data_IF_695409970994
#
_entry.id   IF_695409970994
#
_cell.length_a   1.000
_cell.length_b   1.000
_cell.length_c   1.000
_cell.angle_alpha   90.00
_cell.angle_beta   90.00
_cell.angle_gamma   90.00
#
_symmetry.space_group_name_H-M   'P 1'
#
loop_
_entity.id
_entity.type
_entity.pdbx_description
1 polymer ?
#
# COMPACT_ATOMS: atom_id res chain seq x y z
N UNK A 1 39.93 -20.55 -20.28
CA UNK A 1 39.25 -20.92 -21.48
C UNK A 1 37.95 -19.76 -21.33
N UNK A 2 37.86 -19.27 -22.88
CA UNK A 2 37.22 -18.00 -23.01
C UNK A 2 35.64 -18.45 -22.91
N UNK A 3 34.78 -17.65 -22.17
CA UNK A 3 33.68 -18.34 -22.26
C UNK A 3 32.84 -17.91 -24.16
N UNK A 4 31.85 -19.15 -24.09
CA UNK A 4 30.97 -18.96 -25.28
C UNK A 4 30.59 -17.92 -25.30
N UNK A 5 29.61 -17.26 -25.81
CA UNK A 5 29.13 -16.03 -26.38
C UNK A 5 27.92 -16.11 -25.65
N UNK A 6 27.32 -17.56 -26.29
CA UNK A 6 26.25 -18.41 -25.27
C UNK A 6 26.18 -18.35 -24.09
N UNK A 7 27.24 -18.85 -23.21
CA UNK A 7 27.27 -18.85 -22.32
C UNK A 7 27.55 -17.45 -21.80
N UNK A 8 27.88 -16.23 -22.05
CA UNK A 8 27.52 -14.68 -21.47
C UNK A 8 26.00 -15.10 -21.97
N UNK A 9 25.61 -15.24 -22.93
CA UNK A 9 24.06 -14.47 -23.22
C UNK A 9 23.19 -15.04 -22.06
N UNK A 10 23.14 -16.55 -21.04
CA UNK A 10 22.68 -17.15 -20.37
C UNK A 10 23.01 -16.59 -18.85
N UNK A 11 24.53 -16.06 -19.09
CA UNK A 11 24.82 -15.45 -17.15
C UNK A 11 23.86 -13.76 -17.83
N UNK A 12 24.36 -13.22 -18.86
CA UNK A 12 23.91 -11.98 -19.03
C UNK A 12 22.71 -11.70 -19.35
N UNK A 13 21.67 -12.86 -19.50
CA UNK A 13 20.36 -12.56 -19.60
C UNK A 13 20.59 -11.47 -18.35
N UNK A 14 20.57 -10.23 -18.63
CA UNK A 14 19.98 -8.91 -18.31
C UNK A 14 18.80 -9.04 -17.69
N UNK A 15 18.66 -9.45 -16.56
CA UNK A 15 17.33 -9.46 -15.12
C UNK A 15 16.83 -8.37 -15.70
N UNK A 16 15.72 -8.71 -15.78
CA UNK A 16 15.00 -7.32 -16.80
C UNK A 16 15.17 -5.92 -15.50
N UNK A 17 15.18 -5.31 -15.67
CA UNK A 17 16.22 -4.07 -14.72
C UNK A 17 14.65 -3.97 -13.58
N UNK A 18 14.89 -4.33 -12.51
CA UNK A 18 13.89 -4.31 -11.62
C UNK A 18 13.70 -2.86 -11.65
N UNK A 19 12.41 -2.69 -11.84
CA UNK A 19 11.95 -1.58 -11.91
C UNK A 19 12.15 -0.65 -10.56
N UNK A 20 13.05 0.00 -10.49
CA UNK A 20 13.43 0.80 -9.30
C UNK A 20 11.99 1.07 -8.39
N UNK A 21 11.57 0.20 -7.18
CA UNK A 21 10.35 0.66 -6.25
C UNK A 21 9.91 2.26 -6.42
N UNK A 22 8.85 2.63 -6.72
CA UNK A 22 8.67 3.75 -6.98
C UNK A 22 8.49 4.32 -6.14
N UNK A 23 8.92 3.93 -4.31
CA UNK A 23 8.66 4.38 -3.12
C UNK A 23 7.23 4.21 -2.54
N UNK A 24 6.99 5.86 -2.70
CA UNK A 24 5.43 5.89 -1.85
C UNK A 24 4.80 6.22 -3.39
N UNK A 25 3.99 5.76 -3.66
CA UNK A 25 3.01 6.26 -4.64
C UNK A 25 1.47 6.77 -4.22
N UNK A 26 1.15 8.04 -4.97
CA UNK A 26 -0.42 8.17 -4.57
C UNK A 26 -1.59 7.67 -5.40
N UNK A 27 -2.23 7.24 -5.23
CA UNK A 27 -3.62 6.85 -6.02
C UNK A 27 -4.74 7.44 -5.58
N UNK A 28 -4.98 8.32 -6.91
CA UNK A 28 -6.08 9.05 -7.17
C UNK A 28 -7.62 7.66 -6.33
N UNK A 29 -8.54 8.53 -5.69
CA UNK A 29 -9.48 7.79 -5.42
C UNK A 29 -10.49 8.42 -5.57
N UNK A 30 -11.50 8.38 -6.07
CA UNK A 30 -13.59 8.78 -6.39
C UNK A 30 -14.36 8.41 -5.07
N UNK A 31 -14.46 9.61 -4.88
CA UNK A 31 -15.41 8.63 -3.24
C UNK A 31 -16.45 10.70 -3.85
N UNK A 32 -17.75 9.59 -3.77
CA UNK A 32 -18.25 10.35 -3.80
C UNK A 32 -19.04 11.88 -3.20
N UNK A 33 -18.61 11.71 -2.12
CA UNK A 33 -18.46 13.08 -1.15
C UNK A 33 -17.16 14.01 -0.73
N UNK A 34 -16.11 13.26 -1.33
CA UNK A 34 -14.60 13.91 -1.28
C UNK A 34 -13.52 14.29 -2.69
N UNK A 35 -13.56 15.44 -2.77
CA UNK A 35 -12.79 15.77 -4.01
C UNK A 35 -11.48 15.80 -3.86
N UNK A 36 -10.84 15.20 -4.61
CA UNK A 36 -9.25 14.93 -5.01
C UNK A 36 -8.52 14.73 -3.97
N UNK A 37 -9.54 13.10 -3.53
CA UNK A 37 -8.83 12.08 -2.50
C UNK A 37 -7.51 11.42 -3.30
N UNK A 38 -6.70 11.35 -2.43
CA UNK A 38 -5.57 10.53 -3.08
C UNK A 38 -5.41 9.88 -1.92
N UNK A 39 -5.15 8.16 -2.29
CA UNK A 39 -4.44 7.13 -1.26
C UNK A 39 -3.00 6.96 -1.13
N UNK A 40 -2.13 7.22 -0.10
CA UNK A 40 -0.81 6.14 0.21
C UNK A 40 -0.79 4.81 -0.36
N UNK A 41 -0.29 4.76 -1.96
CA UNK A 41 0.19 3.13 -2.31
C UNK A 41 1.36 2.47 -1.45
N UNK A 42 0.97 2.14 -0.22
CA UNK A 42 2.04 1.36 0.37
C UNK A 42 1.79 0.06 -0.28
N UNK A 43 2.62 -0.85 -1.18
CA UNK A 43 3.02 -2.34 -1.41
C UNK A 43 3.34 -3.01 -0.20
N UNK A 44 4.40 -2.58 0.75
CA UNK A 44 4.36 -3.22 1.80
C UNK A 44 3.14 -3.60 3.08
N UNK A 45 2.33 -2.51 3.31
CA UNK A 45 1.43 -2.86 3.98
C UNK A 45 0.19 -3.61 4.12
N UNK A 46 -0.31 -4.80 4.91
CA UNK A 46 -1.07 -5.75 4.20
C UNK A 46 -2.26 -5.28 4.50
N UNK A 47 -2.76 -4.01 5.13
CA UNK A 47 -4.27 -3.84 5.37
C UNK A 47 -4.09 -2.46 4.77
N UNK A 48 -5.57 -1.46 4.40
CA UNK A 48 -5.69 -0.25 3.97
C UNK A 48 -6.13 0.43 5.19
N UNK A 49 -5.88 1.45 5.36
CA UNK A 49 -5.77 2.71 6.59
C UNK A 49 -6.63 3.45 5.85
N UNK A 50 -8.16 3.97 6.86
CA UNK A 50 -8.61 5.19 6.50
C UNK A 50 -8.59 6.67 7.61
N UNK A 51 -8.49 7.60 7.55
CA UNK A 51 -8.75 8.44 8.12
C UNK A 51 -9.97 8.27 9.05
N UNK A 52 -10.19 8.34 10.36
CA UNK A 52 -11.68 8.26 10.67
C UNK A 52 -12.21 9.61 10.44
N UNK A 53 -12.18 10.93 10.27
CA UNK A 53 -12.26 11.68 9.48
C UNK A 53 -12.88 12.18 8.13
N UNK A 54 -11.97 10.86 7.50
CA UNK A 54 -12.43 11.31 6.39
C UNK A 54 -13.52 9.96 6.49
N UNK A 55 -13.78 8.83 6.78
CA UNK A 55 -15.11 8.11 7.19
C UNK A 55 -15.92 8.59 8.01
N UNK A 56 -15.82 9.46 8.59
CA UNK A 56 -17.12 10.29 9.07
C UNK A 56 -17.81 11.38 7.85
N UNK A 57 -17.47 11.73 7.26
CA UNK A 57 -17.07 12.68 6.26
C UNK A 57 -18.01 12.50 5.17
N UNK A 58 -17.59 10.75 4.84
CA UNK A 58 -17.89 10.28 3.58
C UNK A 58 -19.75 9.42 4.55
N UNK A 59 -19.71 10.29 5.32
CA UNK A 59 -20.86 9.23 5.98
C UNK A 59 -21.25 7.41 6.26
N UNK A 60 -20.39 6.83 6.51
CA UNK A 60 -20.19 5.64 6.40
C UNK A 60 -20.51 4.88 7.31
N UNK A 61 -21.30 3.64 7.13
CA UNK A 61 -21.55 2.93 8.53
C UNK A 61 -20.80 2.73 9.90
N UNK A 62 -21.47 2.40 11.28
CA UNK A 62 -20.33 2.14 12.41
C UNK A 62 -19.63 1.32 12.09
N UNK A 63 -18.30 1.56 12.15
CA UNK A 63 -16.91 0.37 12.45
C UNK A 63 -17.35 -0.57 13.59
N UNK A 64 -16.96 -1.81 13.27
CA UNK A 64 -16.82 -2.99 14.17
C UNK A 64 -15.87 -2.46 15.08
N UNK A 65 -16.15 -3.02 16.42
CA UNK A 65 -15.00 -2.93 17.24
C UNK A 65 -13.57 -3.67 17.12
N UNK A 66 -12.59 -3.18 16.58
CA UNK A 66 -11.13 -3.33 16.57
C UNK A 66 -10.27 -4.19 17.62
N UNK A 67 -10.37 -5.42 17.65
CA UNK A 67 -9.33 -6.25 18.56
C UNK A 67 -8.05 -6.41 18.10
N UNK A 68 -7.45 -5.01 17.45
CA UNK A 68 -5.91 -5.39 16.94
C UNK A 68 -5.19 -3.99 17.61
N UNK A 69 -3.77 -4.16 17.31
CA UNK A 69 -3.13 -2.97 17.37
C UNK A 69 -1.99 -2.79 16.44
N UNK A 70 -1.92 -1.50 15.60
CA UNK A 70 -0.60 -1.63 14.55
C UNK A 70 0.43 -1.22 14.96
N UNK A 71 1.59 -1.50 14.49
CA UNK A 71 2.70 -0.79 14.53
C UNK A 71 3.11 -0.04 13.43
N UNK A 72 3.35 1.24 13.29
CA UNK A 72 3.64 1.85 12.16
C UNK A 72 5.11 2.03 11.91
N UNK A 73 5.64 2.54 10.57
CA UNK A 73 7.17 2.40 10.38
C UNK A 73 8.05 3.35 11.46
N UNK A 74 7.41 4.60 11.81
CA UNK A 74 7.65 4.83 12.98
C UNK A 74 7.43 4.36 14.67
N UNK A 75 7.78 3.02 14.78
CA UNK A 75 7.60 2.26 15.88
C UNK A 75 6.52 2.85 16.66
N UNK A 76 5.28 3.18 16.03
CA UNK A 76 4.61 4.17 17.17
C UNK A 76 3.29 2.78 17.23
N UNK A 77 3.11 2.72 18.22
CA UNK A 77 1.54 1.01 18.48
C UNK A 77 0.53 2.21 18.52
N UNK A 78 -0.62 2.31 17.64
CA UNK A 78 -1.81 2.30 17.54
C UNK A 78 -2.74 1.63 17.77
N UNK A 79 -3.80 2.35 18.04
CA UNK A 79 -5.51 1.22 17.77
C UNK A 79 -6.30 1.52 17.37
N UNK A 80 -6.73 1.47 16.18
CA UNK A 80 -6.97 1.75 15.08
C UNK A 80 -9.14 1.58 15.61
N UNK A 81 -9.78 2.75 15.23
CA UNK A 81 -10.83 2.96 16.12
C UNK A 81 -12.42 1.51 15.47
N UNK A 82 -11.92 1.70 14.82
CA UNK A 82 -12.70 -0.17 14.39
C UNK A 82 -12.11 -0.55 12.91
N UNK A 83 -13.02 -1.54 12.80
CA UNK A 83 -12.56 -2.17 11.14
C UNK A 83 -13.94 -2.13 10.09
N UNK A 84 -13.73 -2.07 9.12
CA UNK A 84 -14.49 -2.32 7.80
C UNK A 84 -14.19 -3.60 7.52
N UNK A 85 -15.17 -4.42 6.44
CA UNK A 85 -14.84 -5.24 5.94
C UNK A 85 -15.11 -4.83 4.43
N UNK A 86 -14.65 -5.17 3.36
CA UNK A 86 -15.17 -4.95 2.09
C UNK A 86 -16.06 -6.19 1.68
N UNK A 87 -16.73 -5.78 0.94
CA UNK A 87 -18.37 -6.57 0.66
C UNK A 87 -18.00 -7.04 -0.86
#
# INVERSE_FOLDING_TARGET
>A
MPLNENCLAVVLKKLPEKLGDPGHFLIPCDFTRLDNCLALGDLGARINLMPLLIWKKLRLPTLNDAKMVLELADRTISKPTGVAENV
#
